data_IF_224624166554
#
_entry.id   IF_224624166554
#
_cell.length_a   1.000
_cell.length_b   1.000
_cell.length_c   1.000
_cell.angle_alpha   90.00
_cell.angle_beta   90.00
_cell.angle_gamma   90.00
#
_symmetry.space_group_name_H-M   'P 1'
#
loop_
_entity.id
_entity.type
_entity.pdbx_description
1 polymer ?
#
# COMPACT_ATOMS: atom_id res chain seq x y z
N UNK A 1 -17.91 5.86 5.14
CA UNK A 1 -16.83 6.03 4.59
C UNK A 1 -16.57 7.77 4.95
N UNK A 2 -15.51 8.22 5.36
CA UNK A 2 -14.79 9.25 6.00
C UNK A 2 -14.81 10.07 4.73
N UNK A 3 -14.17 11.32 4.57
CA UNK A 3 -13.19 11.49 3.88
C UNK A 3 -11.78 11.54 4.05
N UNK A 4 -11.23 11.56 5.46
CA UNK A 4 -10.30 10.95 5.74
C UNK A 4 -10.05 9.87 5.20
N UNK A 5 -11.20 8.71 5.11
CA UNK A 5 -10.63 7.49 5.35
C UNK A 5 -10.34 7.10 3.23
N UNK A 6 -11.47 8.13 2.85
CA UNK A 6 -11.04 8.16 1.31
C UNK A 6 -9.64 8.72 0.71
N UNK A 7 -9.56 9.56 1.26
CA UNK A 7 -7.58 10.07 1.08
C UNK A 7 -6.74 9.17 1.26
N UNK A 8 -7.05 8.59 2.30
CA UNK A 8 -6.30 7.61 2.82
C UNK A 8 -6.27 6.14 1.41
N UNK A 9 -7.88 5.89 1.03
CA UNK A 9 -7.91 5.13 0.31
C UNK A 9 -7.20 5.75 -1.21
N UNK A 10 -7.60 6.83 -1.73
CA UNK A 10 -6.81 7.32 -2.85
C UNK A 10 -5.47 7.25 -2.66
N UNK A 11 -4.56 7.37 -1.69
CA UNK A 11 -3.19 7.24 -1.85
C UNK A 11 -3.01 6.02 -2.19
N UNK A 12 -3.32 4.64 -1.58
CA UNK A 12 -3.60 3.66 -1.53
C UNK A 12 -3.81 3.39 -3.02
N UNK A 13 -4.50 3.63 -3.89
CA UNK A 13 -4.48 3.24 -4.94
C UNK A 13 -3.77 3.70 -6.01
N UNK A 14 -3.06 4.35 -5.80
CA UNK A 14 -2.31 5.10 -6.93
C UNK A 14 -0.67 4.37 -6.24
N UNK A 15 -0.74 3.83 -5.20
CA UNK A 15 0.58 2.79 -4.63
C UNK A 15 0.37 1.22 -6.00
N UNK A 16 -0.97 1.04 -5.60
CA UNK A 16 -1.68 -0.17 -6.64
C UNK A 16 -1.13 0.34 -7.84
N UNK A 17 -1.41 0.82 -8.79
CA UNK A 17 -1.38 1.50 -9.97
C UNK A 17 0.06 1.50 -10.15
N UNK A 18 0.77 2.29 -9.49
CA UNK A 18 2.50 2.65 -9.91
C UNK A 18 3.43 1.49 -9.53
N UNK A 19 2.52 0.39 -8.24
CA UNK A 19 3.15 -0.89 -8.02
C UNK A 19 4.29 -0.88 -7.09
N UNK A 20 5.31 0.43 -7.24
CA UNK A 20 6.75 1.18 -6.54
C UNK A 20 6.12 2.33 -6.45
N UNK A 21 6.54 2.92 -5.16
CA UNK A 21 6.47 4.51 -4.41
C UNK A 21 7.61 4.68 -3.55
N UNK A 22 8.36 5.45 -4.04
CA UNK A 22 9.40 5.51 -3.17
C UNK A 22 9.44 7.25 -2.77
N UNK A 23 9.34 7.40 -0.87
CA UNK A 23 9.08 8.66 -0.61
C UNK A 23 10.49 8.68 0.23
N UNK A 24 11.83 9.32 0.39
CA UNK A 24 13.09 9.90 0.82
C UNK A 24 13.35 8.82 0.81
N UNK A 25 13.62 7.76 1.96
CA UNK A 25 14.64 6.36 2.17
C UNK A 25 12.94 5.11 2.04
N UNK A 26 12.27 5.69 1.78
CA UNK A 26 11.05 4.87 2.00
C UNK A 26 10.52 4.02 0.44
N UNK A 27 10.39 3.15 0.59
CA UNK A 27 10.26 2.16 -0.48
C UNK A 27 8.74 1.26 -0.21
N UNK A 28 7.31 1.72 -1.14
CA UNK A 28 6.24 0.89 -0.62
C UNK A 28 6.37 0.63 -2.31
N UNK A 29 6.12 -1.35 -1.62
CA UNK A 29 5.60 -1.79 -3.12
C UNK A 29 3.99 -2.37 -2.75
N UNK A 30 3.22 -2.28 -4.11
CA UNK A 30 2.37 -3.14 -3.75
C UNK A 30 1.97 -3.97 -5.17
N UNK A 31 1.97 -4.95 -4.74
CA UNK A 31 1.75 -6.39 -5.97
C UNK A 31 0.50 -7.10 -5.30
N UNK A 32 -0.36 -7.35 -6.52
CA UNK A 32 -1.40 -8.72 -6.45
C UNK A 32 -1.04 -9.78 -7.37
N UNK A 33 -0.89 -10.54 -6.94
CA UNK A 33 -0.94 -12.08 -6.88
C UNK A 33 -2.60 -12.95 -7.69
N UNK A 34 -2.67 -13.27 -8.69
CA UNK A 34 -3.80 -13.27 -9.80
C UNK A 34 -3.83 -15.03 -9.30
N UNK A 35 -4.38 -15.57 -8.32
CA UNK A 35 -4.99 -16.42 -7.81
C UNK A 35 -6.52 -16.84 -8.32
N UNK A 36 -6.82 -17.88 -7.53
CA UNK A 36 -8.19 -18.32 -7.83
C UNK A 36 -9.02 -17.06 -6.40
N UNK A 37 -8.25 -17.10 -5.97
CA UNK A 37 -8.63 -15.58 -5.05
C UNK A 37 -7.42 -14.28 -5.30
N UNK A 38 -7.98 -13.76 -5.13
CA UNK A 38 -6.73 -12.44 -5.60
C UNK A 38 -6.13 -12.06 -3.95
N UNK A 39 -5.20 -12.10 -3.81
CA UNK A 39 -3.76 -12.09 -2.93
C UNK A 39 -3.08 -10.72 -3.27
N UNK A 40 -3.39 -9.82 -2.06
CA UNK A 40 -2.96 -8.40 -2.32
C UNK A 40 -1.64 -8.16 -1.31
N UNK A 41 -0.36 -8.09 -1.75
CA UNK A 41 0.73 -7.99 -0.92
C UNK A 41 1.20 -6.40 -0.71
N UNK A 42 1.17 -5.74 0.35
CA UNK A 42 2.13 -4.66 0.57
C UNK A 42 3.39 -4.55 1.19
N UNK A 43 4.41 -4.64 0.51
CA UNK A 43 5.65 -4.14 1.59
C UNK A 43 6.15 -2.56 2.22
N UNK A 44 6.49 -2.72 2.81
CA UNK A 44 7.20 -1.05 2.66
C UNK A 44 8.73 -1.41 3.37
N UNK A 45 9.78 -0.86 2.82
CA UNK A 45 10.99 -0.72 3.31
C UNK A 45 11.74 0.56 3.28
N UNK A 46 12.62 0.76 4.79
CA UNK A 46 13.76 1.73 4.67
C UNK A 46 15.04 1.40 4.34
N UNK A 47 15.37 2.15 3.33
CA UNK A 47 16.99 1.92 3.20
C UNK A 47 16.75 0.61 3.09
N UNK A 48 16.19 0.18 2.15
CA UNK A 48 15.81 -1.31 1.81
C UNK A 48 15.69 -2.98 2.41
N UNK A 49 15.83 -2.53 3.66
CA UNK A 49 15.11 -3.15 4.78
C UNK A 49 13.63 -3.11 4.87
N UNK A 50 13.03 -4.65 5.33
CA UNK A 50 11.91 -4.40 5.40
C UNK A 50 11.40 -4.17 6.70
N UNK A 51 10.03 -2.88 6.65
CA UNK A 51 9.69 -2.09 7.83
C UNK A 51 8.35 -2.80 8.53
N UNK A 52 7.72 -3.12 6.98
CA UNK A 52 6.09 -3.39 7.43
C UNK A 52 5.81 -4.40 6.27
N UNK A 53 5.20 -5.29 6.52
CA UNK A 53 4.50 -6.01 5.27
C UNK A 53 2.68 -6.37 5.74
N UNK A 54 1.84 -6.17 4.89
CA UNK A 54 0.54 -6.91 4.88
C UNK A 54 0.47 -7.40 4.12
N UNK A 55 -0.40 -8.94 3.94
CA UNK A 55 -1.45 -9.66 3.25
C UNK A 55 -2.76 -9.55 3.17
N UNK A 56 -3.32 -9.15 2.09
CA UNK A 56 -4.85 -8.95 2.46
C UNK A 56 -5.56 -9.59 0.51
N UNK A 57 -6.68 -9.72 1.47
CA UNK A 57 -7.77 -10.41 0.37
C UNK A 57 -8.44 -9.53 -0.33
N UNK A 58 -8.57 -8.73 0.69
CA UNK A 58 -9.92 -7.30 0.52
C UNK A 58 -8.95 -5.85 -0.06
N UNK A 59 -9.39 -5.69 -1.35
CA UNK A 59 -8.68 -4.85 -1.91
C UNK A 59 -8.54 -3.28 -1.25
N UNK A 60 -9.53 -2.78 -0.66
CA UNK A 60 -10.17 -1.17 0.44
C UNK A 60 -8.99 -1.58 1.34
N UNK A 61 -8.85 -2.98 2.28
CA UNK A 61 -7.70 -2.90 3.45
C UNK A 61 -6.44 -2.91 2.72
N UNK A 62 -6.05 -3.48 1.47
CA UNK A 62 -4.87 -3.50 0.83
C UNK A 62 -4.50 -1.68 0.84
N UNK A 63 -5.43 -1.42 -0.04
CA UNK A 63 -5.53 0.21 -0.14
C UNK A 63 -5.45 1.17 1.15
N UNK A 64 -6.00 0.66 2.01
CA UNK A 64 -5.56 1.78 3.23
C UNK A 64 -4.62 1.85 4.12
N UNK A 65 -4.03 0.19 4.08
CA UNK A 65 -2.55 0.29 4.55
C UNK A 65 -1.66 0.31 3.82
N UNK A 66 -1.56 0.76 2.34
CA UNK A 66 -0.81 1.78 1.58
C UNK A 66 -0.66 3.11 1.98
N UNK A 67 -2.36 3.13 1.51
CA UNK A 67 -2.32 4.63 1.61
C UNK A 67 -2.28 5.84 2.94
N UNK A 68 -2.35 4.81 4.21
CA UNK A 68 -2.27 5.25 5.87
C UNK A 68 -0.37 5.15 5.80
N UNK A 69 1.10 4.73 4.94
CA UNK A 69 1.67 4.48 4.94
C UNK A 69 2.42 5.78 4.00
N UNK A 70 1.78 5.96 3.36
CA UNK A 70 1.99 7.22 2.17
C UNK A 70 1.18 8.72 3.12
N UNK A 71 0.53 8.71 3.50
CA UNK A 71 -0.22 9.75 4.66
C UNK A 71 0.76 10.23 5.45
N UNK A 72 1.68 9.14 6.19
CA UNK A 72 2.48 9.28 7.63
C UNK A 72 4.03 9.84 7.08
N UNK A 73 4.21 9.80 5.65
CA UNK A 73 5.34 10.26 4.98
C UNK A 73 4.88 11.66 3.89
N UNK A 74 4.31 12.11 4.41
CA UNK A 74 4.40 13.18 3.46
C UNK A 74 3.62 14.43 4.56
#
# INVERSE_FOLDING_TARGET
MDLEELEIMNLGVIACQRRVIRIGNYEINFSRQVSDDAVYLVEVKFRGHLKSRGVFTDFRNATLFAGSWIKSLI
#
